data_IF_057073200624
#
_entry.id   IF_057073200624
#
_cell.length_a   1.000
_cell.length_b   1.000
_cell.length_c   1.000
_cell.angle_alpha   90.00
_cell.angle_beta   90.00
_cell.angle_gamma   90.00
#
_symmetry.space_group_name_H-M   'P 1'
#
loop_
_entity.id
_entity.type
_entity.pdbx_description
1 polymer ?
#
# COMPACT_ATOMS: atom_id res chain seq x y z
N UNK A 1 -14.28 -3.17 37.53
CA UNK A 1 -13.29 -2.26 37.44
C UNK A 1 -12.90 -3.07 35.58
N UNK A 2 -13.31 -3.71 34.67
CA UNK A 2 -12.88 -4.06 33.29
C UNK A 2 -13.71 -4.31 32.47
N UNK A 3 -14.26 -2.52 31.82
CA UNK A 3 -14.99 -2.86 30.47
C UNK A 3 -14.42 -1.66 29.49
N UNK A 4 -13.60 -1.05 30.29
CA UNK A 4 -13.20 0.05 29.56
C UNK A 4 -11.99 -0.25 28.35
N UNK A 5 -11.06 -1.52 28.24
CA UNK A 5 -10.05 -1.94 27.44
C UNK A 5 -10.60 -2.53 26.04
N UNK A 6 -11.87 -2.77 25.53
CA UNK A 6 -12.61 -3.48 24.50
C UNK A 6 -12.60 -2.47 23.32
N UNK A 7 -12.92 -1.09 23.92
CA UNK A 7 -13.79 -0.39 22.43
C UNK A 7 -12.30 0.62 21.86
N UNK A 8 -11.50 0.49 21.97
CA UNK A 8 -10.19 1.17 21.82
C UNK A 8 -9.40 0.07 20.51
N UNK A 9 -9.68 -1.29 20.69
CA UNK A 9 -9.44 -1.96 19.80
C UNK A 9 -10.65 -2.29 18.96
N UNK A 10 -11.34 -1.94 19.03
CA UNK A 10 -12.88 -2.01 17.94
C UNK A 10 -12.48 -0.86 17.33
N UNK A 11 -12.30 0.13 17.99
CA UNK A 11 -11.78 1.13 16.73
C UNK A 11 -10.76 1.37 15.65
N UNK A 12 -9.78 0.95 16.58
CA UNK A 12 -8.84 0.74 15.48
C UNK A 12 -8.61 -0.57 14.27
N UNK A 13 -9.77 -0.75 13.89
CA UNK A 13 -9.75 -2.23 12.86
C UNK A 13 -10.55 -1.63 11.59
N UNK A 14 -11.42 -0.65 11.27
CA UNK A 14 -12.11 -0.23 10.35
C UNK A 14 -12.08 -0.55 9.15
N UNK A 15 -11.01 0.38 8.55
CA UNK A 15 -9.87 0.48 7.17
C UNK A 15 -8.82 -1.26 6.91
N UNK A 16 -8.13 -1.63 8.22
CA UNK A 16 -7.57 -2.72 7.55
C UNK A 16 -8.05 -3.88 7.89
N UNK A 17 -9.23 -4.32 8.57
CA UNK A 17 -10.26 -5.01 8.17
C UNK A 17 -11.02 -5.18 7.36
N UNK A 18 -11.91 -4.09 6.92
CA UNK A 18 -12.30 -4.06 5.50
C UNK A 18 -11.46 -4.46 4.28
N UNK A 19 -10.00 -4.57 4.41
CA UNK A 19 -9.19 -4.85 3.27
C UNK A 19 -9.27 -6.53 3.66
N UNK A 20 -8.89 -6.78 4.76
CA UNK A 20 -8.88 -8.34 4.97
C UNK A 20 -9.82 -8.83 4.54
N UNK A 21 -11.46 -8.80 5.07
CA UNK A 21 -12.32 -9.24 5.01
C UNK A 21 -12.66 -9.32 3.56
N UNK A 22 -12.15 -8.17 3.12
CA UNK A 22 -12.37 -8.54 1.14
C UNK A 22 -11.65 -9.35 0.61
N UNK A 23 -10.40 -9.75 1.27
CA UNK A 23 -9.39 -10.57 0.67
C UNK A 23 -10.13 -11.95 1.05
N UNK A 24 -10.65 -12.40 2.35
CA UNK A 24 -11.08 -13.56 2.81
C UNK A 24 -11.88 -13.86 2.20
N UNK A 25 -13.20 -13.33 1.81
CA UNK A 25 -14.03 -13.83 1.12
C UNK A 25 -14.17 -13.67 -0.69
N UNK A 26 -12.43 -13.35 -1.20
CA UNK A 26 -12.50 -14.09 -2.45
C UNK A 26 -12.58 -16.01 -2.37
N UNK A 27 -12.53 -16.41 -3.62
CA UNK A 27 -12.80 -17.93 -3.37
C UNK A 27 -12.32 -18.52 -4.56
N UNK A 28 -11.45 -19.63 -5.11
CA UNK A 28 -10.73 -19.60 -6.73
C UNK A 28 -9.18 -18.74 -6.62
N UNK A 29 -8.79 -19.34 -7.74
CA UNK A 29 -7.94 -18.55 -8.40
C UNK A 29 -8.40 -17.20 -9.29
N UNK A 30 -7.52 -15.92 -9.26
CA UNK A 30 -7.44 -14.74 -9.62
C UNK A 30 -6.45 -14.37 -11.04
N UNK A 31 -6.80 -14.20 -12.12
CA UNK A 31 -5.59 -14.03 -13.02
C UNK A 31 -5.41 -12.56 -12.92
N UNK A 32 -6.24 -11.41 -12.41
CA UNK A 32 -5.54 -10.31 -12.73
C UNK A 32 -6.04 -9.56 -11.43
N UNK A 33 -5.51 -8.75 -10.78
CA UNK A 33 -5.48 -7.88 -9.55
C UNK A 33 -4.86 -6.23 -10.38
N UNK A 34 -6.39 -5.23 -10.33
CA UNK A 34 -5.94 -3.97 -10.70
C UNK A 34 -5.68 -3.26 -9.17
N UNK A 35 -5.16 -2.25 -8.70
CA UNK A 35 -4.85 -1.85 -7.92
C UNK A 35 -4.99 -0.23 -8.76
N UNK A 36 -6.44 -0.03 -9.11
CA UNK A 36 -6.71 1.52 -9.34
C UNK A 36 -7.15 2.50 -8.40
N UNK A 37 -8.14 2.12 -7.85
CA UNK A 37 -8.35 3.21 -6.57
C UNK A 37 -7.61 4.39 -5.79
N UNK A 38 -8.00 5.17 -5.98
CA UNK A 38 -7.35 6.17 -5.41
C UNK A 38 -8.19 6.97 -4.79
N UNK A 39 -7.38 8.25 -4.02
CA UNK A 39 -7.70 10.04 -3.64
C UNK A 39 -6.84 10.40 -4.17
N UNK A 40 -6.91 12.13 -4.09
CA UNK A 40 -6.16 12.91 -4.96
C UNK A 40 -6.56 14.40 -3.99
N UNK A 41 -5.33 15.24 -3.88
CA UNK A 41 -5.65 16.73 -3.56
C UNK A 41 -6.60 16.98 -2.08
N UNK A 42 -6.87 16.26 -1.36
CA UNK A 42 -7.79 16.46 -0.59
C UNK A 42 -7.29 17.14 0.96
N UNK A 43 -8.32 17.59 1.56
CA UNK A 43 -7.82 18.47 3.18
C UNK A 43 -7.58 17.30 3.89
N UNK A 44 -5.94 17.62 4.61
CA UNK A 44 -5.62 16.73 5.81
C UNK A 44 -6.77 15.50 6.53
N UNK A 45 -6.83 14.20 6.02
CA UNK A 45 -7.66 13.28 6.60
C UNK A 45 -6.92 12.13 7.31
N UNK A 46 -7.23 11.44 8.11
CA UNK A 46 -6.88 10.29 8.93
C UNK A 46 -8.06 9.39 8.50
N UNK A 47 -7.03 7.84 8.36
CA UNK A 47 -8.19 6.39 8.55
C UNK A 47 -8.44 6.55 10.07
N UNK A 48 -9.56 5.79 10.53
CA UNK A 48 -10.03 4.97 11.33
C UNK A 48 -8.37 4.96 12.72
N UNK A 49 -6.90 4.70 11.83
CA UNK A 49 -5.92 3.86 12.08
C UNK A 49 -4.91 5.20 12.34
N UNK A 50 -5.57 6.58 12.34
CA UNK A 50 -3.81 7.58 12.33
C UNK A 50 -3.44 7.52 11.04
N UNK A 51 -3.59 6.79 9.94
CA UNK A 51 -2.76 7.01 8.72
C UNK A 51 -3.01 8.20 8.22
N UNK A 52 -2.24 8.99 6.90
CA UNK A 52 -3.15 9.53 6.26
C UNK A 52 -4.00 8.73 4.91
N UNK A 53 -5.05 9.82 5.12
CA UNK A 53 -5.98 9.00 4.26
C UNK A 53 -5.50 8.62 2.65
N UNK A 54 -4.92 10.02 1.92
CA UNK A 54 -4.36 9.73 0.54
C UNK A 54 -3.23 8.19 0.44
N UNK A 55 -2.34 8.25 1.54
CA UNK A 55 -1.83 7.46 1.64
C UNK A 55 -1.98 5.83 1.64
N UNK A 56 -2.96 5.51 2.73
CA UNK A 56 -3.86 4.96 2.82
C UNK A 56 -4.44 3.92 1.86
N UNK A 57 -4.96 5.23 1.27
CA UNK A 57 -5.92 4.60 0.19
C UNK A 57 -5.36 3.89 -1.42
N UNK A 58 -4.43 5.03 -1.66
CA UNK A 58 -3.67 5.10 -2.77
C UNK A 58 -2.35 3.79 -3.11
N UNK A 59 -1.84 3.52 -1.76
CA UNK A 59 -0.67 2.52 -1.43
C UNK A 59 -0.73 1.16 -0.28
N UNK A 60 -1.59 2.63 1.03
CA UNK A 60 -1.18 0.62 1.86
C UNK A 60 -2.20 -0.39 1.72
N UNK A 61 -3.22 0.40 1.38
CA UNK A 61 -4.56 -0.66 1.26
C UNK A 61 -4.09 -1.57 -0.21
N UNK A 62 -3.88 -0.98 -1.21
CA UNK A 62 -3.48 -2.28 -2.25
C UNK A 62 -1.86 -2.91 -1.44
N UNK A 63 -1.17 -2.33 -0.97
CA UNK A 63 -0.60 -3.16 -0.58
C UNK A 63 -0.19 -4.56 0.09
N UNK A 64 -1.56 -4.30 1.26
CA UNK A 64 -2.25 -5.37 2.03
C UNK A 64 -3.28 -6.06 1.36
N UNK A 65 -3.97 -5.83 0.45
CA UNK A 65 -5.06 -6.36 -0.51
C UNK A 65 -3.90 -7.47 -1.75
N UNK A 66 -3.08 -6.93 -1.99
CA UNK A 66 -2.00 -7.76 -2.88
C UNK A 66 -1.47 -8.52 -2.15
N UNK A 67 -0.59 -8.23 -0.94
CA UNK A 67 0.11 -9.58 -0.31
C UNK A 67 -0.68 -10.80 0.27
N UNK A 68 -2.37 -10.62 0.72
CA UNK A 68 -3.16 -11.16 0.89
C UNK A 68 -4.24 -12.33 -0.31
N UNK A 69 -4.07 -11.45 -1.34
CA UNK A 69 -4.27 -12.43 -2.75
C UNK A 69 -3.33 -12.63 -3.37
N UNK A 70 -1.55 -12.77 -2.90
CA UNK A 70 -0.99 -13.49 -3.12
C UNK A 70 -1.32 -14.54 -3.90
N UNK A 71 -1.04 -15.84 -3.04
CA UNK A 71 -1.42 -17.02 -3.05
C UNK A 71 -2.27 -17.85 -4.56
N UNK A 72 -3.44 -16.58 -4.60
CA UNK A 72 -4.48 -17.11 -5.59
C UNK A 72 -4.23 -16.23 -6.90
N UNK A 73 -3.17 -15.56 -6.92
CA UNK A 73 -2.89 -15.07 -8.02
C UNK A 73 -1.78 -15.41 -9.26
N UNK A 74 -2.70 -15.64 -10.60
CA UNK A 74 -1.96 -16.55 -11.70
C UNK A 74 -1.13 -15.41 -12.39
N UNK A 75 -1.60 -14.76 -13.09
CA UNK A 75 -0.96 -14.09 -13.72
C UNK A 75 -0.42 -12.83 -13.39
N UNK A 76 -0.97 -11.53 -12.73
CA UNK A 76 -0.60 -9.99 -12.70
C UNK A 76 -1.20 -9.16 -11.86
N UNK A 77 -0.41 -8.65 -11.29
CA UNK A 77 -0.54 -7.48 -10.56
C UNK A 77 -0.52 -6.04 -11.59
N UNK A 78 -1.57 -5.04 -11.41
CA UNK A 78 -1.48 -3.95 -11.76
C UNK A 78 -1.52 -2.69 -10.76
N UNK A 79 -0.85 -1.78 -10.89
CA UNK A 79 -0.64 -0.84 -9.90
C UNK A 79 -0.75 0.71 -10.21
N UNK A 80 -1.72 0.94 -10.88
CA UNK A 80 -2.08 2.61 -11.26
C UNK A 80 -1.46 3.57 -10.88
N UNK A 81 -0.80 4.41 -10.94
CA UNK A 81 0.57 5.12 -10.77
C UNK A 81 -0.09 6.46 -11.21
N UNK A 82 0.49 7.82 -11.54
CA UNK A 82 0.45 9.07 -12.24
C UNK A 82 1.90 9.62 -12.65
N UNK A 83 1.95 10.54 -13.59
CA UNK A 83 3.15 11.29 -13.62
C UNK A 83 3.69 12.42 -12.58
N UNK A 84 2.55 12.64 -11.52
CA UNK A 84 3.11 13.37 -10.67
C UNK A 84 4.43 12.88 -9.86
N UNK A 85 4.34 11.56 -9.70
CA UNK A 85 4.70 10.51 -8.82
C UNK A 85 6.55 11.07 -9.03
N UNK A 86 6.60 11.36 -9.94
CA UNK A 86 8.39 12.30 -10.24
C UNK A 86 8.09 13.62 -9.85
N UNK A 87 7.67 14.20 -9.37
CA UNK A 87 7.76 15.69 -8.37
C UNK A 87 7.79 15.41 -6.98
N UNK A 88 7.46 13.59 -5.97
CA UNK A 88 7.40 13.51 -5.10
C UNK A 88 9.00 13.21 -4.15
N UNK A 89 8.95 14.28 -3.52
CA UNK A 89 10.00 14.41 -2.32
C UNK A 89 9.99 12.86 -0.87
N UNK A 90 9.49 11.74 -1.46
CA UNK A 90 9.05 10.53 -0.45
C UNK A 90 10.44 10.63 0.83
N UNK A 91 9.59 10.75 2.02
CA UNK A 91 9.88 10.63 3.32
C UNK A 91 9.42 8.95 3.47
N UNK A 92 10.69 8.14 3.84
CA UNK A 92 9.90 6.74 3.99
C UNK A 92 9.74 6.79 5.71
N UNK A 93 10.28 7.57 6.07
CA UNK A 93 10.73 7.30 7.45
C UNK A 93 9.26 8.59 8.19
N UNK A 94 8.71 8.96 7.88
CA UNK A 94 7.22 10.05 7.46
C UNK A 94 6.22 9.73 6.67
N UNK A 95 6.27 8.16 6.07
CA UNK A 95 5.22 7.98 5.38
C UNK A 95 3.68 8.42 4.81
N UNK A 96 3.16 8.75 6.74
CA UNK A 96 2.02 9.01 6.62
C UNK A 96 1.89 10.19 7.18
N UNK A 97 2.73 11.35 6.97
CA UNK A 97 2.76 12.70 7.62
C UNK A 97 2.43 13.23 8.46
N UNK A 98 2.90 12.57 9.51
CA UNK A 98 2.89 12.66 10.78
C UNK A 98 3.29 14.20 11.81
N UNK A 99 5.00 14.16 10.73
CA UNK A 99 5.57 15.24 11.92
C UNK A 99 5.92 16.50 11.06
N UNK A 100 5.58 16.20 9.56
CA UNK A 100 5.77 17.57 8.43
C UNK A 100 4.32 17.81 8.42
N UNK A 101 4.02 19.55 7.72
CA UNK A 101 3.22 20.36 7.94
C UNK A 101 2.71 19.71 6.04
N UNK A 102 1.25 19.66 6.53
CA UNK A 102 0.36 18.39 5.56
C UNK A 102 0.64 19.57 3.94
N UNK A 103 0.24 18.53 2.96
CA UNK A 103 -0.17 19.31 1.69
C UNK A 103 -0.69 18.04 1.01
N UNK A 104 -1.57 18.39 0.29
CA UNK A 104 -2.76 17.24 -0.27
C UNK A 104 -1.84 17.35 -1.43
N UNK A 105 -1.58 18.03 -2.34
CA UNK A 105 -0.90 17.06 -3.51
C UNK A 105 0.72 16.45 -3.56
N UNK A 106 1.33 17.15 -2.50
CA UNK A 106 2.72 16.31 -2.42
C UNK A 106 2.13 15.29 -1.44
N UNK A 107 1.37 14.52 -0.69
CA UNK A 107 0.81 13.73 -0.56
C UNK A 107 0.29 12.74 -0.85
N UNK A 108 0.00 13.35 -2.12
CA UNK A 108 -0.58 12.37 -3.73
C UNK A 108 -0.07 11.88 -4.28
N UNK A 109 1.50 12.55 -4.45
CA UNK A 109 2.67 12.30 -5.06
C UNK A 109 3.33 10.91 -4.73
N UNK A 110 3.73 11.59 -3.35
CA UNK A 110 4.56 10.51 -2.84
C UNK A 110 3.31 9.23 -2.19
N UNK A 111 2.15 9.33 -2.29
CA UNK A 111 1.92 7.65 -2.54
C UNK A 111 1.47 7.24 -3.77
N UNK A 112 1.71 7.90 -5.16
CA UNK A 112 2.04 7.52 -6.10
C UNK A 112 3.46 7.14 -6.14
N UNK A 113 4.32 7.60 -5.88
CA UNK A 113 5.60 7.07 -5.79
C UNK A 113 6.15 6.03 -5.26
N UNK A 114 4.96 5.57 -3.88
CA UNK A 114 5.11 5.07 -3.06
C UNK A 114 4.55 3.37 -3.93
N UNK A 115 3.62 3.43 -4.70
CA UNK A 115 2.39 2.50 -5.56
C UNK A 115 3.60 1.85 -6.22
N UNK A 116 4.57 2.36 -6.99
CA UNK A 116 5.47 2.63 -8.20
C UNK A 116 6.76 1.52 -7.76
N UNK A 117 7.38 2.26 -6.20
CA UNK A 117 8.50 1.31 -5.95
C UNK A 117 7.67 0.19 -4.89
N UNK A 118 6.62 -0.49 -4.45
CA UNK A 118 6.27 -1.51 -3.92
C UNK A 118 6.23 -2.37 -5.38
N UNK A 119 5.52 -1.62 -6.51
CA UNK A 119 5.06 -3.06 -7.86
C UNK A 119 6.29 -3.26 -7.88
N UNK A 120 7.82 -2.59 -7.45
CA UNK A 120 8.93 -2.87 -8.07
C UNK A 120 9.63 -3.63 -7.17
N UNK A 121 9.48 -3.42 -5.89
CA UNK A 121 9.70 -5.06 -4.70
C UNK A 121 9.34 -6.02 -5.06
N UNK A 122 7.63 -5.50 -5.15
CA UNK A 122 7.17 -7.09 -5.62
C UNK A 122 7.91 -7.68 -6.80
N UNK A 123 7.63 -7.20 -7.54
CA UNK A 123 8.18 -8.35 -8.72
C UNK A 123 9.48 -8.31 -7.97
N UNK A 124 10.48 -7.95 -7.50
CA UNK A 124 11.77 -8.53 -6.94
C UNK A 124 11.73 -9.86 -6.42
N UNK A 125 10.73 -9.59 -5.27
CA UNK A 125 10.27 -10.62 -4.93
C UNK A 125 9.61 -11.72 -5.24
N UNK A 126 8.52 -11.59 -6.27
CA UNK A 126 8.30 -12.66 -7.00
C UNK A 126 9.31 -13.38 -7.70
N UNK A 127 10.12 -12.57 -8.85
CA UNK A 127 11.46 -13.63 -9.06
C UNK A 127 12.07 -14.39 -8.86
N UNK A 128 12.29 -13.65 -7.11
CA UNK A 128 12.87 -14.21 -6.11
C UNK A 128 13.02 -15.88 -5.31
N UNK A 129 11.28 -15.80 -5.74
CA UNK A 129 9.99 -16.73 -5.39
C UNK A 129 9.70 -17.65 -6.38
N UNK A 130 10.53 -17.78 -7.54
CA UNK A 130 10.30 -18.47 -8.49
C UNK A 130 8.77 -18.38 -9.09
N UNK A 131 8.08 -17.53 -8.28
CA UNK A 131 6.34 -16.69 -8.81
C UNK A 131 6.09 -16.62 -10.47
N UNK A 132 5.52 -17.20 -11.27
CA UNK A 132 4.88 -16.85 -12.53
C UNK A 132 4.02 -15.42 -12.47
N UNK A 133 3.42 -15.08 -11.36
CA UNK A 133 3.33 -14.05 -11.15
C UNK A 133 3.99 -12.58 -11.92
N UNK A 134 3.49 -11.47 -12.16
CA UNK A 134 4.33 -10.64 -13.16
C UNK A 134 3.63 -9.22 -12.46
N UNK A 135 4.60 -8.24 -12.35
CA UNK A 135 3.66 -6.77 -12.39
C UNK A 135 3.46 -6.38 -14.01
N UNK A 136 2.39 -4.98 -14.11
CA UNK A 136 3.03 -4.54 -15.03
C UNK A 136 4.58 -3.67 -15.28
N UNK A 137 4.70 -3.60 -16.64
CA UNK A 137 5.98 -2.85 -16.62
C UNK A 137 6.03 -1.92 -17.16
N UNK A 138 7.03 -1.08 -16.76
CA UNK A 138 7.43 0.18 -15.45
C UNK A 138 9.10 0.36 -15.66
N UNK A 139 9.03 2.39 -15.58
CA UNK A 139 10.33 2.69 -16.48
C UNK A 139 11.28 1.91 -15.36
N UNK A 140 12.61 1.74 -16.04
CA UNK A 140 13.77 1.55 -15.44
C UNK A 140 14.61 2.62 -14.65
N UNK A 141 15.13 2.11 -13.65
CA UNK A 141 16.31 3.09 -12.86
C UNK A 141 15.71 3.98 -12.10
N UNK A 142 14.52 2.74 -11.03
CA UNK A 142 14.15 3.86 -9.97
C UNK A 142 14.79 3.21 -8.81
N UNK A 143 15.00 3.87 -7.62
CA UNK A 143 16.00 2.90 -6.54
C UNK A 143 15.33 2.04 -5.77
N UNK A 144 16.14 0.81 -6.00
CA UNK A 144 15.90 -0.03 -5.22
C UNK A 144 15.57 -0.34 -3.83
N UNK A 145 16.75 0.54 -3.63
CA UNK A 145 17.36 0.58 -1.89
C UNK A 145 16.11 1.23 -0.93
N UNK A 146 15.42 2.32 -1.58
CA UNK A 146 14.31 3.02 -1.45
C UNK A 146 13.15 1.69 -1.29
N UNK A 147 12.95 1.13 -2.60
CA UNK A 147 11.67 -0.05 -2.32
C UNK A 147 11.37 -0.91 -1.15
N UNK A 148 12.86 -1.84 -1.69
CA UNK A 148 12.90 -1.77 0.05
C UNK A 148 13.15 -1.94 1.38
N UNK A 149 13.23 -0.87 1.41
CA UNK A 149 13.18 0.17 2.87
C UNK A 149 11.49 0.21 3.19
N UNK A 150 10.78 1.06 2.02
CA UNK A 150 9.78 0.82 1.76
C UNK A 150 8.47 -0.36 1.87
N UNK A 151 9.01 -1.18 1.55
CA UNK A 151 8.18 -1.93 2.10
C UNK A 151 8.81 -2.84 3.46
N UNK A 152 9.59 -2.78 3.87
CA UNK A 152 10.08 -3.42 4.82
C UNK A 152 8.56 -2.57 6.09
N UNK A 153 9.31 -1.28 5.86
CA UNK A 153 8.72 0.25 6.97
C UNK A 153 6.83 -0.33 7.29
N UNK A 154 6.45 -0.77 5.51
CA UNK A 154 4.96 -0.95 5.34
C UNK A 154 4.79 -2.32 5.81
N UNK A 155 5.45 -3.40 5.39
CA UNK A 155 5.08 -4.86 6.07
C UNK A 155 5.29 -4.83 7.59
N UNK A 156 6.42 -3.87 7.99
CA UNK A 156 5.92 -4.02 9.99
C UNK A 156 4.91 -3.06 10.56
N UNK A 157 4.54 -2.01 9.48
CA UNK A 157 3.15 -1.25 9.87
C UNK A 157 1.95 -2.69 10.01
N UNK A 158 1.92 -3.60 9.18
CA UNK A 158 0.56 -3.70 8.45
C UNK A 158 0.51 -5.36 9.10
N UNK A 159 1.85 -5.99 9.21
CA UNK A 159 2.12 -7.42 9.60
C UNK A 159 1.79 -8.44 8.20
N UNK A 160 1.77 -7.98 7.20
CA UNK A 160 1.72 -8.30 5.88
C UNK A 160 2.68 -8.36 5.17
N UNK A 161 3.00 -9.48 4.33
CA UNK A 161 4.46 -9.41 3.03
C UNK A 161 6.23 -9.35 3.73
N UNK A 162 6.38 -9.89 4.97
CA UNK A 162 7.30 -10.56 5.09
C UNK A 162 7.91 -11.64 4.33
#
# INVERSE_FOLDING_TARGET
MEAARSSETFTRLLWSWSVRRFAQERHGALDILINNAGVMDIPAARTADGLDLQTATNYTGPFVLTNLLLPRLTDRVVTVSSQLHRMSKLDVDDLYWRTRKYNGMDAYRDSKLAGVLFSLELQRRLTAAGSRVRRKPGKAGLDEATAGRLWQATAGLTGVGR
#
